data_IF_777573334880
#
_entry.id   IF_777573334880
#
_cell.length_a   1.000
_cell.length_b   1.000
_cell.length_c   1.000
_cell.angle_alpha   90.00
_cell.angle_beta   90.00
_cell.angle_gamma   90.00
#
_symmetry.space_group_name_H-M   'P 1'
#
loop_
_entity.id
_entity.type
_entity.pdbx_description
1 polymer ?
#
# COMPACT_ATOMS: atom_id res chain seq x y z
N UNK A 1 10.95 -1.96 19.76
CA UNK A 1 11.22 -1.03 18.28
C UNK A 1 10.98 -1.67 17.07
N UNK A 2 11.34 -2.84 17.12
CA UNK A 2 11.13 -3.59 15.46
C UNK A 2 9.40 -3.62 15.89
N UNK A 3 8.39 -3.87 16.52
CA UNK A 3 6.96 -3.92 16.40
C UNK A 3 6.53 -2.76 15.35
N UNK A 4 6.34 -1.77 16.61
CA UNK A 4 6.31 -0.37 16.16
C UNK A 4 6.79 0.12 14.71
N UNK A 5 8.04 -0.35 14.25
CA UNK A 5 8.20 -0.17 12.89
C UNK A 5 7.50 -0.72 11.68
N UNK A 6 7.17 -2.13 12.22
CA UNK A 6 6.45 -2.68 11.22
C UNK A 6 5.01 -2.31 11.01
N UNK A 7 4.25 -1.75 12.70
CA UNK A 7 2.73 -1.08 12.37
C UNK A 7 3.00 0.71 11.59
N UNK A 8 4.40 1.04 11.92
CA UNK A 8 4.38 1.86 10.51
C UNK A 8 4.46 2.01 9.14
N UNK A 9 5.45 0.58 9.08
CA UNK A 9 5.61 -0.05 7.57
C UNK A 9 4.16 -0.31 6.94
N UNK A 10 3.69 -1.22 7.61
CA UNK A 10 2.01 -1.37 7.33
C UNK A 10 1.25 -0.37 7.16
N UNK A 11 0.84 1.03 7.77
CA UNK A 11 0.23 1.74 7.31
C UNK A 11 0.30 2.74 6.44
N UNK A 12 1.73 2.72 5.93
CA UNK A 12 2.36 3.80 4.92
C UNK A 12 1.39 2.95 3.54
N UNK A 13 2.53 1.68 3.86
CA UNK A 13 2.09 0.88 2.10
C UNK A 13 0.50 0.64 2.07
N UNK A 14 -0.26 0.60 3.26
CA UNK A 14 -1.76 0.73 2.87
C UNK A 14 -2.17 2.37 1.93
N UNK A 15 -1.75 3.35 2.58
CA UNK A 15 -2.02 4.53 2.02
C UNK A 15 -1.39 4.69 1.05
N UNK A 16 -0.11 4.11 0.72
CA UNK A 16 1.00 4.24 -0.74
C UNK A 16 0.14 3.29 -1.72
N UNK A 17 -0.14 2.37 -1.68
CA UNK A 17 -1.19 1.53 -2.44
C UNK A 17 -2.35 1.79 -2.63
N UNK A 18 -3.17 2.38 -1.87
CA UNK A 18 -4.88 3.12 -1.81
C UNK A 18 -3.93 3.99 -3.38
N UNK A 19 -3.80 5.37 -2.77
CA UNK A 19 -2.92 6.18 -3.47
C UNK A 19 -2.38 5.92 -4.93
N UNK A 20 -2.03 4.91 -5.08
CA UNK A 20 -1.37 4.58 -6.53
C UNK A 20 -2.65 4.18 -7.32
N UNK A 21 -3.47 3.13 -6.38
CA UNK A 21 -4.57 2.53 -7.05
C UNK A 21 -5.83 3.62 -7.75
N UNK A 22 -6.04 4.51 -6.75
CA UNK A 22 -6.88 5.72 -6.96
C UNK A 22 -6.62 6.41 -7.84
N UNK A 23 -5.41 6.87 -7.58
CA UNK A 23 -4.78 7.93 -9.09
C UNK A 23 -4.52 7.10 -10.31
N UNK A 24 -4.33 5.99 -10.31
CA UNK A 24 -4.49 5.46 -11.71
C UNK A 24 -6.03 5.09 -12.09
N UNK A 25 -7.28 4.92 -11.12
CA UNK A 25 -8.83 4.37 -11.77
C UNK A 25 -9.14 5.68 -12.23
N UNK A 26 -8.74 7.09 -11.36
CA UNK A 26 -8.91 8.16 -12.17
C UNK A 26 -8.40 8.28 -13.84
N UNK A 27 -7.47 7.76 -14.39
CA UNK A 27 -7.28 8.07 -15.58
C UNK A 27 -8.04 6.84 -16.98
N UNK A 28 -8.30 7.65 -18.06
CA UNK A 28 -9.36 6.76 -19.05
C UNK A 28 -8.88 6.04 -19.43
N UNK A 29 -7.18 5.23 -19.79
CA UNK A 29 -6.53 4.47 -20.30
C UNK A 29 -6.93 2.98 -19.39
N UNK A 30 -7.13 1.69 -20.34
CA UNK A 30 -7.87 0.58 -20.00
C UNK A 30 -7.01 0.15 -19.04
N UNK A 31 -5.32 0.34 -19.58
CA UNK A 31 -4.27 -0.55 -19.07
C UNK A 31 -4.09 0.10 -17.76
N UNK A 32 -4.23 1.68 -17.28
CA UNK A 32 -4.16 2.48 -16.39
C UNK A 32 -5.01 1.93 -14.92
N UNK A 33 -6.44 1.39 -15.82
CA UNK A 33 -7.48 1.01 -14.48
C UNK A 33 -7.11 -0.24 -14.43
N UNK A 34 -7.07 -1.31 -15.42
CA UNK A 34 -6.44 -3.00 -14.77
C UNK A 34 -4.98 -3.09 -13.90
N UNK A 35 -4.41 -1.87 -13.79
CA UNK A 35 -3.35 -1.77 -12.87
C UNK A 35 -3.95 -0.73 -11.62
N UNK A 36 -4.70 -0.54 -11.68
CA UNK A 36 -5.71 0.48 -10.34
C UNK A 36 -6.57 -0.92 -9.52
N UNK A 37 -7.20 -1.85 -10.81
CA UNK A 37 -7.99 -2.73 -10.02
C UNK A 37 -6.82 -3.57 -9.28
N UNK A 38 -5.42 -4.13 -9.54
CA UNK A 38 -5.26 -4.88 -8.98
C UNK A 38 -4.04 -4.32 -7.29
N UNK A 39 -3.66 -2.86 -8.01
CA UNK A 39 -3.18 -2.09 -6.50
C UNK A 39 -4.14 -1.89 -5.35
N UNK A 40 -5.53 -1.25 -5.93
CA UNK A 40 -6.76 -1.47 -4.81
C UNK A 40 -6.91 -2.66 -4.25
N UNK A 41 -6.94 -3.57 -5.40
CA UNK A 41 -7.42 -5.39 -4.49
C UNK A 41 -6.58 -5.93 -3.64
N UNK A 42 -4.93 -5.31 -3.96
CA UNK A 42 -3.86 -5.82 -2.87
C UNK A 42 -3.68 -5.15 -1.91
N UNK A 43 -4.21 -3.92 -1.35
CA UNK A 43 -4.40 -3.04 -0.71
C UNK A 43 -5.40 -3.67 0.32
N UNK A 44 -6.99 -3.39 -0.15
CA UNK A 44 -7.89 -3.81 0.27
C UNK A 44 -7.89 -5.23 0.62
N UNK A 45 -7.59 -6.59 -0.02
CA UNK A 45 -6.86 -7.59 0.62
C UNK A 45 -6.35 -7.49 1.74
N UNK A 46 -5.02 -7.01 1.98
CA UNK A 46 -3.86 -7.22 2.85
C UNK A 46 -4.76 -6.23 4.37
N UNK A 47 -5.56 -5.23 4.14
CA UNK A 47 -6.00 -4.53 5.05
C UNK A 47 -6.63 -5.31 6.13
N UNK A 48 -7.63 -6.16 5.17
CA UNK A 48 -8.15 -7.59 6.19
C UNK A 48 -7.14 -8.05 7.27
N UNK A 49 -5.52 -8.09 7.15
CA UNK A 49 -4.47 -9.09 8.01
C UNK A 49 -3.72 -8.00 8.63
N UNK A 50 -3.98 -6.61 7.95
CA UNK A 50 -2.50 -5.55 8.37
C UNK A 50 -3.20 -4.68 9.45
N UNK A 51 -4.29 -4.11 9.16
CA UNK A 51 -4.95 -3.07 9.82
C UNK A 51 -5.51 -4.29 11.53
N UNK A 52 -6.04 -5.58 11.50
CA UNK A 52 -6.22 -6.03 13.01
C UNK A 52 -4.58 -6.51 13.17
N UNK A 53 -3.42 -6.71 12.61
CA UNK A 53 -1.83 -6.76 13.00
C UNK A 53 -1.79 -5.80 13.57
N UNK A 54 -1.63 -4.52 12.59
CA UNK A 54 -1.90 -3.04 13.65
C UNK A 54 -2.35 -2.50 14.95
N UNK A 55 -3.79 -3.27 14.51
CA UNK A 55 -4.41 -3.06 16.38
C UNK A 55 -3.56 -4.22 17.25
N UNK A 56 -3.27 -5.20 17.11
CA UNK A 56 -2.77 -6.37 17.57
C UNK A 56 -1.31 -5.76 18.23
N UNK A 57 -0.47 -4.80 17.64
CA UNK A 57 1.02 -4.89 18.35
C UNK A 57 0.57 -3.80 18.90
N UNK A 58 -0.60 -2.91 18.91
CA UNK A 58 -1.10 -1.70 20.04
C UNK A 58 -1.53 -1.69 20.94
N UNK A 59 -2.25 -3.27 21.02
CA UNK A 59 -3.07 -3.80 22.60
C UNK A 59 -2.50 -4.90 22.92
N UNK A 60 -2.96 -4.73 24.35
CA UNK A 60 -2.56 -5.74 25.70
C UNK A 60 -2.42 -6.81 24.94
N UNK A 61 -1.84 -7.88 24.63
CA UNK A 61 -1.70 -9.19 25.10
C UNK A 61 -1.18 -9.76 23.23
N UNK A 62 -1.02 -8.51 22.72
CA UNK A 62 -0.31 -8.69 21.44
C UNK A 62 -1.01 -9.82 20.18
N UNK A 63 -0.26 -10.30 19.33
CA UNK A 63 -0.92 -11.36 18.07
C UNK A 63 -1.89 -12.09 18.92
N UNK A 64 -1.72 -12.82 20.10
CA UNK A 64 -1.92 -13.95 20.68
C UNK A 64 -3.27 -13.32 20.74
N UNK A 65 -3.68 -12.46 21.20
CA UNK A 65 -5.28 -11.80 21.57
C UNK A 65 -5.77 -11.68 20.80
N UNK A 66 -5.91 -11.89 19.47
CA UNK A 66 -6.27 -11.30 18.51
C UNK A 66 -6.09 -12.13 17.23
N UNK A 67 -5.92 -13.81 17.76
CA UNK A 67 -5.77 -14.80 16.58
C UNK A 67 -6.61 -14.57 15.59
N UNK A 68 -7.92 -14.54 15.82
CA UNK A 68 -9.12 -14.79 15.27
C UNK A 68 -9.27 -13.71 14.08
N UNK A 69 -8.89 -12.64 14.19
CA UNK A 69 -8.93 -11.75 13.70
C UNK A 69 -7.81 -11.50 12.47
N UNK A 70 -6.65 -12.32 12.79
CA UNK A 70 -5.50 -13.01 12.19
C UNK A 70 -5.51 -13.58 11.38
N UNK A 71 -6.05 -15.03 11.50
CA UNK A 71 -6.71 -15.47 11.23
C UNK A 71 -7.53 -15.77 9.88
N UNK A 72 -8.43 -14.96 10.19
CA UNK A 72 -9.40 -14.66 8.78
C UNK A 72 -8.59 -13.95 8.07
N UNK A 73 -8.26 -12.38 8.31
CA UNK A 73 -6.88 -12.02 7.53
C UNK A 73 -5.98 -12.64 6.70
N UNK A 74 -5.80 -14.12 6.94
CA UNK A 74 -4.60 -14.84 6.29
C UNK A 74 -6.03 -15.20 5.12
N UNK A 75 -6.97 -15.47 5.43
CA UNK A 75 -7.83 -16.24 4.41
C UNK A 75 -8.33 -15.19 3.50
N UNK A 76 -8.82 -13.65 3.70
CA UNK A 76 -8.99 -12.97 2.48
C UNK A 76 -8.07 -13.02 1.52
N UNK A 77 -6.75 -12.34 2.12
CA UNK A 77 -5.54 -12.31 2.19
C UNK A 77 -5.13 -13.09 1.03
N UNK A 78 -5.45 -14.69 1.55
CA UNK A 78 -5.05 -15.85 0.33
C UNK A 78 -5.59 -15.64 -1.12
N UNK A 79 -7.19 -15.59 -0.65
CA UNK A 79 -7.97 -15.24 -2.08
C UNK A 79 -7.64 -13.84 -2.97
N UNK A 80 -7.44 -12.69 -2.12
CA UNK A 80 -7.12 -11.73 -2.60
C UNK A 80 -6.07 -11.96 -4.01
N UNK A 81 -4.83 -11.98 -3.07
CA UNK A 81 -3.68 -12.76 -3.93
C UNK A 81 -3.66 -13.44 -4.67
N UNK A 82 -4.58 -14.74 -5.18
CA UNK A 82 -4.71 -15.40 -5.83
C UNK A 82 -5.30 -14.41 -6.80
N UNK A 83 -5.87 -14.18 -6.42
CA UNK A 83 -7.09 -12.89 -7.70
C UNK A 83 -5.77 -12.24 -8.37
N UNK A 84 -5.07 -11.20 -7.56
CA UNK A 84 -4.01 -10.28 -8.17
C UNK A 84 -3.60 -10.84 -9.38
N UNK A 85 -2.75 -11.80 -8.77
CA UNK A 85 -2.21 -12.80 -9.86
C UNK A 85 -3.08 -13.11 -11.34
N UNK A 86 -3.97 -13.37 -10.98
CA UNK A 86 -5.02 -13.77 -12.22
C UNK A 86 -5.14 -12.50 -13.22
N UNK A 87 -5.11 -11.22 -12.05
CA UNK A 87 -5.50 -9.89 -12.85
C UNK A 87 -3.33 -9.00 -13.57
N UNK A 88 -2.93 -9.57 -12.87
CA UNK A 88 -1.76 -9.73 -13.40
C UNK A 88 -0.83 -10.28 -14.84
N UNK A 89 -1.82 -11.60 -14.73
CA UNK A 89 -1.60 -12.22 -16.34
C UNK A 89 -2.24 -11.73 -17.18
N UNK A 90 -3.86 -11.14 -16.92
CA UNK A 90 -4.67 -10.25 -18.01
C UNK A 90 -3.69 -8.91 -18.05
N UNK A 91 -3.26 -8.13 -17.30
CA UNK A 91 -2.31 -6.89 -17.24
C UNK A 91 -0.97 -7.33 -18.65
N UNK A 92 -0.30 -8.18 -18.05
CA UNK A 92 0.81 -9.30 -18.82
C UNK A 92 0.38 -9.24 -20.17
N UNK A 93 -0.64 -9.80 -20.62
CA UNK A 93 -1.08 -10.28 -21.67
C UNK A 93 -1.73 -9.06 -22.43
N UNK A 94 -2.24 -7.86 -22.37
CA UNK A 94 -2.98 -7.23 -22.29
C UNK A 94 -1.48 -5.84 -22.69
N UNK A 95 -0.44 -6.28 -22.37
CA UNK A 95 1.01 -5.42 -22.55
C UNK A 95 1.79 -5.84 -23.50
N UNK A 96 1.23 -7.20 -24.53
CA UNK A 96 1.48 -7.93 -25.34
C UNK A 96 2.50 -9.00 -25.08
N UNK A 97 2.13 -9.91 -23.86
CA UNK A 97 2.52 -10.72 -23.46
C UNK A 97 1.77 -11.97 -24.55
N UNK A 98 2.08 -13.46 -24.65
CA UNK A 98 1.72 -14.06 -24.88
C UNK A 98 0.65 -14.80 -24.25
N UNK A 99 -0.70 -15.30 -24.82
CA UNK A 99 -1.59 -15.47 -24.08
C UNK A 99 -2.13 -16.96 -25.62
N UNK A 100 -1.86 -18.13 -24.27
CA UNK A 100 -2.56 -19.16 -25.37
C UNK A 100 -3.27 -19.85 -23.75
N UNK A 101 -4.29 -21.04 -24.72
CA UNK A 101 -4.86 -22.00 -23.75
C UNK A 101 -4.36 -22.54 -22.61
N UNK A 102 -3.30 -22.84 -22.89
CA UNK A 102 -2.54 -23.93 -21.55
C UNK A 102 -1.98 -22.87 -20.85
N UNK A 103 -1.65 -21.69 -20.85
CA UNK A 103 -1.03 -20.62 -19.88
C UNK A 103 -2.20 -20.24 -19.38
N UNK A 104 -3.68 -19.54 -19.87
CA UNK A 104 -4.95 -19.44 -19.36
C UNK A 104 -5.45 -20.61 -18.14
N UNK A 105 -5.25 -21.57 -18.86
CA UNK A 105 -6.19 -22.95 -18.11
C UNK A 105 -5.11 -23.41 -16.94
N UNK A 106 -3.84 -23.39 -16.77
CA UNK A 106 -2.84 -23.82 -16.20
C UNK A 106 -3.37 -22.62 -14.65
N UNK A 107 -3.44 -21.91 -15.22
CA UNK A 107 -3.41 -20.50 -13.90
C UNK A 107 -4.61 -20.88 -12.90
N UNK A 108 -5.61 -21.02 -14.13
CA UNK A 108 -7.13 -20.78 -13.86
C UNK A 108 -7.33 -22.19 -12.69
N UNK A 109 -6.67 -23.67 -13.11
CA UNK A 109 -6.70 -24.27 -12.62
C UNK A 109 -5.87 -24.63 -10.99
N UNK A 110 -5.09 -23.82 -11.08
CA UNK A 110 -3.78 -23.47 -10.02
C UNK A 110 -4.73 -22.60 -8.73
N UNK A 111 -5.59 -21.99 -9.52
CA UNK A 111 -6.20 -20.67 -8.67
C UNK A 111 -7.37 -21.38 -8.22
N UNK A 112 -7.91 -22.22 -8.73
CA UNK A 112 -9.45 -22.97 -8.30
C UNK A 112 -8.32 -24.06 -7.26
N UNK A 113 -7.71 -24.78 -7.36
CA UNK A 113 -7.19 -25.52 -6.49
C UNK A 113 -6.99 -24.78 -5.40
N UNK A 114 -6.09 -23.51 -5.13
CA UNK A 114 -5.96 -22.81 -4.17
C UNK A 114 -7.05 -22.15 -3.56
N UNK A 115 -8.31 -21.52 -3.72
CA UNK A 115 -9.19 -21.28 -3.23
C UNK A 115 -9.88 -22.52 -2.78
N UNK A 116 -10.51 -23.70 -3.34
CA UNK A 116 -11.09 -25.19 -2.73
C UNK A 116 -9.74 -25.33 -1.33
N UNK A 117 -8.35 -25.20 -1.42
CA UNK A 117 -7.80 -25.54 -0.43
C UNK A 117 -7.67 -24.40 0.94
N UNK A 118 -7.67 -23.29 0.59
CA UNK A 118 -8.09 -22.15 1.31
C UNK A 118 -9.64 -22.34 2.06
N UNK A 119 -10.62 -22.98 1.10
CA UNK A 119 -11.93 -22.68 2.06
C UNK A 119 -12.30 -24.75 2.62
N UNK A 120 -11.46 -25.32 2.59
CA UNK A 120 -11.65 -26.26 3.47
C UNK A 120 -11.18 -26.05 5.04
N UNK A 121 -11.93 -26.63 6.01
CA UNK A 121 -12.46 -26.67 7.31
C UNK A 121 -10.95 -26.74 8.42
N UNK A 122 -10.07 -27.92 7.13
CA UNK A 122 -8.64 -28.15 8.29
C UNK A 122 -8.01 -27.04 8.22
N UNK A 123 -8.29 -25.56 7.68
CA UNK A 123 -7.54 -24.28 7.76
C UNK A 123 -7.57 -23.79 9.22
N UNK A 124 -8.83 -24.51 10.10
CA UNK A 124 -8.93 -24.03 11.32
C UNK A 124 -8.70 -22.22 11.53
N UNK A 125 -9.68 -21.62 10.36
CA UNK A 125 -9.37 -20.17 10.63
C UNK A 125 -9.83 -19.25 11.81
N UNK A 126 -10.33 -19.95 12.51
CA UNK A 126 -10.40 -19.84 14.16
C UNK A 126 -9.51 -19.20 14.94
N UNK A 127 -8.64 -20.48 14.88
CA UNK A 127 -7.38 -20.46 15.65
C UNK A 127 -5.88 -20.12 14.76
N UNK A 128 -4.78 -21.00 15.36
CA UNK A 128 -3.77 -20.78 14.70
C UNK A 128 -4.02 -22.91 13.28
N UNK A 129 -3.44 -22.04 11.67
CA UNK A 129 -3.70 -23.11 11.23
C UNK A 129 -2.74 -24.48 11.34
N UNK A 130 -3.11 -25.41 11.08
CA UNK A 130 -1.74 -26.41 10.99
C UNK A 130 -1.11 -26.13 10.11
N UNK A 131 0.21 -26.54 10.30
CA UNK A 131 1.81 -25.89 9.59
C UNK A 131 1.28 -26.60 8.18
N UNK A 132 1.10 -27.85 7.88
CA UNK A 132 0.78 -28.60 6.93
C UNK A 132 -0.10 -27.88 6.08
N UNK A 133 -0.99 -27.65 6.25
CA UNK A 133 -2.44 -27.18 5.51
C UNK A 133 -1.68 -25.61 5.09
N UNK A 134 -1.20 -24.61 5.75
CA UNK A 134 -0.53 -23.92 5.67
C UNK A 134 0.69 -24.06 4.70
N UNK A 135 1.23 -25.18 4.49
CA UNK A 135 2.47 -25.71 2.82
C UNK A 135 1.09 -25.46 1.87
N UNK A 136 0.51 -26.79 2.21
CA UNK A 136 -0.76 -27.16 0.93
C UNK A 136 -1.09 -25.97 0.50
N UNK A 137 -2.01 -25.17 1.03
CA UNK A 137 -2.65 -24.33 0.61
C UNK A 137 -1.71 -23.15 0.05
N UNK A 138 -0.64 -22.70 -0.11
CA UNK A 138 0.39 -22.20 -0.56
C UNK A 138 1.45 -22.93 -1.93
N UNK A 139 1.36 -23.91 -2.01
CA UNK A 139 2.23 -24.78 -3.46
C UNK A 139 1.89 -24.64 -4.60
N UNK A 140 -0.20 -24.91 -4.70
CA UNK A 140 -0.60 -23.75 -6.07
C UNK A 140 -0.15 -22.45 -6.30
N UNK A 141 -0.21 -21.77 -5.65
CA UNK A 141 0.16 -20.33 -5.41
C UNK A 141 2.22 -19.98 -5.78
N UNK A 142 3.16 -20.58 -5.18
CA UNK A 142 4.05 -20.94 -5.76
C UNK A 142 4.50 -21.38 -6.89
N UNK A 143 3.93 -22.44 -7.17
CA UNK A 143 3.66 -22.41 -8.70
C UNK A 143 3.16 -21.06 -9.74
N UNK A 144 2.30 -20.82 -9.70
CA UNK A 144 1.47 -19.54 -10.37
C UNK A 144 2.69 -18.68 -10.01
N UNK A 145 3.51 -18.50 -9.12
CA UNK A 145 4.06 -17.27 -9.03
C UNK A 145 5.44 -17.67 -10.47
N UNK A 146 5.98 -19.08 -9.93
CA UNK A 146 6.72 -19.29 -10.91
C UNK A 146 6.60 -19.10 -11.93
N UNK A 147 5.87 -19.89 -12.66
CA UNK A 147 5.54 -19.82 -14.37
C UNK A 147 4.96 -18.09 -14.49
N UNK A 148 4.57 -17.50 -14.04
CA UNK A 148 4.62 -16.11 -14.01
C UNK A 148 6.10 -15.31 -13.95
N UNK A 149 6.94 -15.89 -13.25
CA UNK A 149 8.37 -15.13 -13.46
C UNK A 149 8.83 -16.08 -15.10
N UNK A 150 8.77 -17.10 -15.24
CA UNK A 150 9.38 -17.79 -16.60
C UNK A 150 9.00 -16.70 -18.11
N UNK A 151 7.58 -16.64 -17.76
CA UNK A 151 6.93 -16.27 -19.15
C UNK A 151 7.23 -14.58 -19.42
N UNK A 152 7.22 -14.38 -17.60
CA UNK A 152 7.50 -12.14 -18.14
C UNK A 152 9.00 -12.53 -17.74
N UNK A 153 9.73 -13.05 -17.77
CA UNK A 153 11.56 -13.17 -18.23
C UNK A 153 11.46 -13.58 -19.58
N UNK A 154 10.96 -14.75 -20.25
CA UNK A 154 11.42 -15.03 -21.42
C UNK A 154 10.78 -13.94 -22.19
N UNK A 155 9.77 -12.96 -21.98
CA UNK A 155 9.28 -11.79 -22.71
C UNK A 155 9.81 -10.56 -22.18
N UNK A 156 11.13 -10.51 -21.81
CA UNK A 156 11.72 -9.28 -20.76
C UNK A 156 11.92 -7.91 -22.21
N UNK A 157 11.50 -8.16 -23.35
CA UNK A 157 11.66 -7.48 -24.10
C UNK A 157 10.23 -6.42 -23.90
N UNK A 158 9.32 -6.70 -23.52
CA UNK A 158 8.30 -6.07 -23.30
C UNK A 158 8.04 -4.72 -21.81
N UNK A 159 8.04 -3.80 -22.20
CA UNK A 159 8.62 -2.20 -21.27
C UNK A 159 7.90 -2.83 -20.11
N UNK A 160 9.34 -2.70 -18.74
CA UNK A 160 8.61 -3.09 -17.28
C UNK A 160 8.79 -4.73 -17.71
N UNK A 161 8.74 -5.73 -17.89
CA UNK A 161 8.83 -7.78 -17.32
C UNK A 161 9.72 -7.52 -17.07
N UNK A 162 11.06 -7.16 -17.56
CA UNK A 162 12.29 -7.58 -16.87
C UNK A 162 12.32 -7.22 -15.34
N UNK A 163 12.13 -6.00 -14.95
CA UNK A 163 12.07 -5.82 -13.53
C UNK A 163 10.97 -6.75 -13.17
N UNK A 164 9.86 -6.64 -13.39
CA UNK A 164 8.49 -7.36 -12.63
C UNK A 164 8.66 -8.52 -12.61
N UNK A 165 9.27 -9.48 -13.62
CA UNK A 165 10.18 -10.99 -13.15
C UNK A 165 10.85 -10.91 -12.29
N UNK A 166 11.74 -9.99 -11.84
CA UNK A 166 12.85 -10.08 -10.54
C UNK A 166 12.43 -9.45 -9.59
N UNK A 167 11.06 -8.49 -9.39
CA UNK A 167 10.43 -7.99 -8.23
C UNK A 167 9.58 -9.53 -7.81
N UNK A 168 8.64 -10.15 -8.61
CA UNK A 168 8.07 -11.38 -8.30
C UNK A 168 9.20 -12.39 -7.70
N UNK A 169 9.79 -12.77 -8.35
CA UNK A 169 11.35 -13.57 -7.82
C UNK A 169 11.20 -13.36 -6.46
N UNK A 170 11.85 -12.13 -6.22
CA UNK A 170 12.07 -12.08 -5.01
C UNK A 170 11.40 -11.61 -3.50
N UNK A 171 9.94 -11.29 -4.43
CA UNK A 171 9.00 -11.61 -3.59
C UNK A 171 8.42 -12.42 -2.63
N UNK A 172 8.46 -13.68 -3.97
CA UNK A 172 8.25 -15.24 -4.11
C UNK A 172 8.88 -16.31 -3.10
N UNK A 173 10.40 -15.30 -3.39
CA UNK A 173 11.70 -15.94 -2.47
C UNK A 173 11.50 -15.79 -1.18
N UNK A 174 11.34 -13.93 -0.13
CA UNK A 174 10.80 -14.09 1.01
C UNK A 174 9.73 -14.39 1.01
N UNK A 175 8.52 -14.76 0.40
CA UNK A 175 7.17 -15.41 0.75
C UNK A 175 7.48 -16.98 1.66
N UNK A 176 8.43 -17.43 0.50
CA UNK A 176 8.74 -19.12 0.47
C UNK A 176 9.19 -19.29 2.10
N UNK A 177 10.47 -18.46 2.01
CA UNK A 177 11.09 -18.41 3.21
C UNK A 177 10.52 -18.26 4.72
N UNK A 178 9.61 -17.40 4.73
CA UNK A 178 8.60 -16.87 6.10
C UNK A 178 7.54 -18.26 5.90
N UNK A 179 6.88 -18.88 5.00
CA UNK A 179 5.93 -20.01 5.37
C UNK A 179 6.32 -21.02 5.60
N UNK A 180 7.07 -21.25 5.36
CA UNK A 180 8.29 -22.65 5.48
C UNK A 180 8.77 -22.33 7.04
N UNK A 181 9.61 -21.44 7.42
CA UNK A 181 10.39 -20.95 8.41
C UNK A 181 10.30 -20.36 9.44
N UNK A 182 9.17 -19.42 9.25
CA UNK A 182 8.69 -18.85 10.63
C UNK A 182 8.42 -19.41 11.96
N UNK A 183 7.29 -20.58 11.56
CA UNK A 183 7.16 -21.27 12.61
C UNK A 183 8.03 -21.96 13.50
N UNK A 184 9.29 -21.95 13.15
CA UNK A 184 10.62 -22.47 13.70
C UNK A 184 11.40 -21.41 14.20
N UNK A 185 11.94 -20.23 13.37
CA UNK A 185 12.32 -19.31 13.69
C UNK A 185 11.86 -17.48 13.67
N UNK A 186 10.91 -17.23 14.60
CA UNK A 186 9.85 -15.89 14.88
C UNK A 186 10.75 -14.84 13.90
N UNK A 187 12.12 -14.24 14.13
CA UNK A 187 12.50 -13.45 13.35
C UNK A 187 12.46 -13.69 12.11
N UNK A 188 12.56 -14.71 11.32
CA UNK A 188 12.05 -14.71 10.05
C UNK A 188 11.01 -13.82 9.30
N UNK A 189 9.89 -13.89 10.29
CA UNK A 189 8.66 -13.33 9.67
C UNK A 189 8.59 -11.91 9.23
N UNK A 190 9.70 -11.08 9.90
CA UNK A 190 9.79 -9.91 9.12
C UNK A 190 10.49 -9.76 8.19
N UNK A 191 10.75 -11.18 7.22
CA UNK A 191 11.07 -10.97 5.43
C UNK A 191 9.86 -10.70 5.30
N UNK A 192 8.52 -10.33 5.94
CA UNK A 192 7.71 -10.00 4.94
C UNK A 192 7.48 -8.25 4.29
N UNK A 193 8.09 -8.07 5.38
CA UNK A 193 8.54 -6.24 5.06
C UNK A 193 9.09 -6.22 3.77
N UNK A 194 10.59 -6.91 3.41
CA UNK A 194 10.86 -6.91 1.62
C UNK A 194 9.90 -7.48 0.71
N UNK A 195 9.36 -8.25 1.14
CA UNK A 195 8.08 -8.92 -0.03
C UNK A 195 7.03 -7.95 0.07
N UNK A 196 6.96 -6.88 0.51
CA UNK A 196 5.96 -5.87 0.37
C UNK A 196 6.69 -5.24 -0.38
N UNK A 197 8.07 -4.27 -0.07
CA UNK A 197 8.66 -3.43 -0.91
C UNK A 197 8.59 -4.13 -2.03
N UNK A 198 8.51 -5.51 -2.58
CA UNK A 198 8.49 -5.98 -3.93
C UNK A 198 7.54 -5.72 -4.85
N UNK A 199 6.31 -5.87 -3.83
CA UNK A 199 4.85 -5.61 -4.60
C UNK A 199 4.66 -3.78 -4.61
N UNK A 200 5.31 -3.36 -3.58
CA UNK A 200 5.14 -2.11 -3.90
C UNK A 200 5.86 -1.59 -4.83
N UNK A 201 6.84 -2.46 -5.43
CA UNK A 201 8.22 -1.62 -6.48
C UNK A 201 7.43 -2.01 -7.65
N UNK A 202 6.97 -3.09 -7.58
CA UNK A 202 5.89 -4.04 -9.24
C UNK A 202 5.07 -3.21 -9.36
N UNK A 203 4.46 -2.69 -8.63
CA UNK A 203 3.05 -1.43 -8.88
C UNK A 203 4.26 -0.14 -9.47
N UNK A 204 4.74 0.15 -8.94
CA UNK A 204 5.52 1.42 -8.74
C UNK A 204 5.97 1.52 -10.49
N UNK A 205 6.97 0.16 -10.82
CA UNK A 205 7.34 -0.09 -11.99
C UNK A 205 6.46 0.32 -13.27
N UNK A 206 4.63 -0.27 -13.14
CA UNK A 206 4.13 0.05 -13.85
C UNK A 206 3.61 1.37 -13.84
N UNK A 207 3.37 1.83 -13.02
CA UNK A 207 2.86 3.19 -12.60
C UNK A 207 3.71 4.09 -13.52
N UNK A 208 4.97 4.16 -13.48
CA UNK A 208 5.86 4.99 -13.76
C UNK A 208 5.78 5.07 -15.56
N UNK A 209 5.13 3.81 -15.93
CA UNK A 209 4.86 3.12 -17.45
C UNK A 209 3.74 3.78 -17.85
N UNK A 210 2.40 4.39 -17.29
CA UNK A 210 1.31 5.00 -17.65
C UNK A 210 1.56 6.03 -17.28
N UNK A 211 2.18 6.59 -15.98
CA UNK A 211 2.54 8.15 -16.08
C UNK A 211 3.22 8.44 -16.75
N UNK A 212 3.68 8.73 -17.91
CA UNK A 212 4.70 8.93 -19.17
C UNK A 212 4.98 10.47 -18.91
N UNK A 213 4.26 11.27 -18.71
CA UNK A 213 4.71 12.68 -18.23
C UNK A 213 4.45 13.49 -17.55
N UNK A 214 5.23 14.28 -16.36
CA UNK A 214 5.07 15.33 -15.56
C UNK A 214 4.26 16.60 -15.60
N UNK A 215 3.25 16.54 -16.01
CA UNK A 215 1.97 17.79 -16.39
C UNK A 215 1.44 18.23 -15.33
N UNK A 216 1.20 18.94 -15.29
CA UNK A 216 -0.12 19.95 -13.96
C UNK A 216 -1.51 19.24 -13.99
N UNK A 217 -1.53 18.31 -15.01
CA UNK A 217 -2.92 17.43 -14.67
C UNK A 217 -2.45 16.20 -13.46
N UNK A 218 -1.18 16.01 -12.89
CA UNK A 218 -1.04 15.30 -11.78
C UNK A 218 -1.10 16.26 -10.97
N UNK A 219 -0.88 17.96 -10.61
CA UNK A 219 -1.47 18.08 -9.28
C UNK A 219 -3.19 17.33 -8.92
N UNK A 220 -3.98 17.41 -10.35
CA UNK A 220 -5.08 17.76 -9.93
C UNK A 220 -5.52 16.14 -9.73
N UNK A 221 -4.85 15.54 -10.60
CA UNK A 221 -5.25 13.83 -10.40
C UNK A 221 -4.30 13.38 -8.88
N UNK A 222 -3.68 14.03 -8.23
CA UNK A 222 -3.25 13.65 -7.00
C UNK A 222 -4.50 14.75 -5.96
N UNK A 223 -4.80 15.78 -6.06
CA UNK A 223 -5.85 16.11 -5.30
C UNK A 223 -7.21 15.86 -5.43
N UNK A 224 -7.21 15.15 -6.69
CA UNK A 224 -8.95 13.82 -6.53
C UNK A 224 -8.30 12.66 -5.83
N UNK A 225 -7.07 12.01 -5.62
CA UNK A 225 -6.76 11.03 -5.12
C UNK A 225 -6.49 11.76 -3.59
N UNK A 226 -6.07 12.55 -3.11
CA UNK A 226 -6.06 12.80 -1.55
C UNK A 226 -7.35 13.06 -1.03
N UNK A 227 -8.99 13.76 -2.23
CA UNK A 227 -9.63 13.67 -1.48
C UNK A 227 -10.44 12.50 -1.58
N UNK A 228 -10.27 11.45 -2.11
CA UNK A 228 -10.75 9.73 -1.88
C UNK A 228 -10.57 9.21 -0.69
N UNK A 229 -8.90 9.15 -0.92
CA UNK A 229 -8.01 8.92 0.62
C UNK A 229 -8.59 9.49 1.60
N UNK A 230 -9.00 10.90 2.05
CA UNK A 230 -9.39 11.70 2.98
C UNK A 230 -10.90 11.49 3.29
N UNK A 231 -11.57 10.77 2.50
CA UNK A 231 -13.06 10.39 3.06
C UNK A 231 -12.89 8.74 3.35
N UNK A 232 -11.88 8.09 2.66
CA UNK A 232 -11.89 6.66 3.62
C UNK A 232 -11.50 7.01 4.65
N UNK A 233 -10.41 7.68 5.17
CA UNK A 233 -9.98 8.04 6.86
C UNK A 233 -11.11 8.08 7.29
N UNK A 234 -11.88 9.15 7.19
CA UNK A 234 -13.33 9.57 7.88
C UNK A 234 -14.03 8.49 8.09
N UNK A 235 -14.39 7.60 6.49
CA UNK A 235 -15.08 6.29 7.27
C UNK A 235 -14.32 5.62 8.35
N UNK A 236 -13.16 5.50 7.92
CA UNK A 236 -12.10 4.76 8.78
C UNK A 236 -11.98 5.19 10.39
N UNK A 237 -12.49 6.42 10.75
CA UNK A 237 -12.11 7.19 12.05
C UNK A 237 -13.43 6.58 12.67
N UNK A 238 -14.59 6.84 11.91
CA UNK A 238 -15.72 6.43 12.41
C UNK A 238 -16.27 5.15 12.80
N UNK A 239 -15.71 4.49 11.72
CA UNK A 239 -16.19 2.93 11.85
C UNK A 239 -15.12 1.81 13.18
N UNK A 240 -13.83 2.62 12.97
CA UNK A 240 -12.94 2.12 14.30
C UNK A 240 -13.61 2.36 15.33
N UNK A 241 -14.34 3.45 15.92
CA UNK A 241 -14.08 4.03 16.84
C UNK A 241 -15.25 4.06 17.65
N UNK A 242 -16.07 3.41 16.27
CA UNK A 242 -17.71 3.14 16.94
C UNK A 242 -18.02 2.34 18.21
N UNK A 243 -16.55 1.03 18.30
CA UNK A 243 -16.90 0.08 19.29
C UNK A 243 -16.73 0.66 20.68
N UNK A 244 -15.81 1.67 20.43
CA UNK A 244 -15.44 1.98 21.92
C UNK A 244 -15.89 3.08 22.53
N UNK A 245 -17.25 3.90 21.56
CA UNK A 245 -17.95 4.83 22.47
C UNK A 245 -16.54 5.96 22.71
N UNK A 246 -15.99 6.67 22.09
CA UNK A 246 -14.95 7.42 22.46
C UNK A 246 -15.98 8.72 22.67
N UNK A 247 -15.77 9.68 23.77
CA UNK A 247 -16.47 10.92 24.07
C UNK A 247 -14.69 11.94 23.67
N UNK A 248 -13.82 11.81 24.05
CA UNK A 248 -12.76 12.36 23.72
C UNK A 248 -11.75 12.92 22.63
N UNK A 249 -11.80 13.78 21.90
CA UNK A 249 -10.58 14.01 21.05
C UNK A 249 -9.39 12.77 21.12
N UNK A 250 -9.55 12.30 19.68
CA UNK A 250 -8.62 11.58 19.38
C UNK A 250 -7.63 11.91 17.90
N UNK A 251 -6.15 12.13 17.97
CA UNK A 251 -5.48 12.09 16.50
C UNK A 251 -5.86 11.37 15.66
N UNK A 252 -6.07 10.07 15.64
CA UNK A 252 -6.93 9.23 14.60
C UNK A 252 -7.81 10.10 13.74
N UNK A 253 -8.97 11.34 14.24
CA UNK A 253 -9.47 11.99 13.77
C UNK A 253 -9.21 13.58 13.37
N UNK A 254 -7.63 13.72 13.17
CA UNK A 254 -6.78 14.61 12.51
C UNK A 254 -6.20 13.77 11.16
N UNK A 255 -6.21 12.82 10.72
CA UNK A 255 -5.61 12.03 9.90
C UNK A 255 -6.56 12.41 8.24
N UNK A 256 -7.83 12.40 8.41
CA UNK A 256 -8.88 12.80 7.43
C UNK A 256 -8.49 14.09 7.25
N UNK A 257 -8.23 15.34 8.25
CA UNK A 257 -8.44 16.17 8.21
C UNK A 257 -7.49 16.98 7.44
N UNK A 258 -6.19 16.35 7.82
CA UNK A 258 -5.34 16.65 7.11
C UNK A 258 -4.73 16.08 5.62
N UNK A 259 -5.02 15.05 5.65
CA UNK A 259 -5.40 14.27 4.28
C UNK A 259 -5.91 15.39 3.34
N UNK A 260 -7.20 15.95 3.46
CA UNK A 260 -8.14 17.13 2.84
C UNK A 260 -7.46 18.40 2.64
N UNK A 261 -7.19 19.02 3.62
CA UNK A 261 -6.20 20.45 3.79
C UNK A 261 -4.84 20.03 2.81
N UNK A 262 -3.98 19.54 3.59
CA UNK A 262 -2.83 19.19 3.06
C UNK A 262 -3.02 18.47 1.83
N UNK A 263 -3.43 17.76 1.25
CA UNK A 263 -3.81 16.26 0.04
C UNK A 263 -4.51 17.44 -0.88
N UNK A 264 -5.62 17.56 -0.48
CA UNK A 264 -6.66 17.75 -1.70
C UNK A 264 -6.72 19.29 -2.20
N UNK A 265 -7.13 20.48 -0.89
CA UNK A 265 -7.17 21.46 -1.08
C UNK A 265 -5.87 22.51 -1.70
N UNK A 266 -4.39 22.11 -0.89
CA UNK A 266 -3.13 22.13 -1.18
C UNK A 266 -2.98 21.99 -2.68
N UNK A 267 -3.17 20.66 -3.37
CA UNK A 267 -2.72 20.20 -4.60
C UNK A 267 -3.74 20.64 -5.57
N UNK A 268 -4.82 21.33 -5.53
CA UNK A 268 -5.82 21.82 -6.01
C UNK A 268 -5.64 22.93 -6.20
N UNK A 269 -5.63 23.87 -5.35
CA UNK A 269 -4.21 25.30 -5.35
C UNK A 269 -3.25 25.30 -6.08
N UNK A 270 -2.21 24.28 -5.88
CA UNK A 270 -1.35 24.48 -6.90
C UNK A 270 -2.17 24.22 -8.33
N UNK A 271 -2.79 23.04 -8.61
CA UNK A 271 -3.36 22.78 -9.70
C UNK A 271 -3.75 24.10 -10.72
N UNK A 272 -4.51 25.07 -10.04
CA UNK A 272 -5.26 26.39 -10.14
C UNK A 272 -4.06 27.17 -10.61
N UNK A 273 -3.31 27.52 -9.73
CA UNK A 273 -2.07 28.44 -9.68
C UNK A 273 -1.52 27.58 -10.86
N UNK A 274 -0.71 26.75 -11.28
CA UNK A 274 -0.13 26.22 -12.36
C UNK A 274 -0.84 26.27 -13.70
N UNK A 275 -1.74 26.48 -13.12
CA UNK A 275 -3.29 26.52 -14.58
C UNK A 275 -2.73 28.26 -15.11
N UNK A 276 -3.63 28.77 -14.46
CA UNK A 276 -3.80 30.34 -14.53
C UNK A 276 -2.39 31.23 -15.52
N UNK A 277 -1.53 30.56 -14.33
CA UNK A 277 0.03 31.48 -14.15
C UNK A 277 1.19 30.43 -15.85
N UNK A 278 0.19 29.52 -16.28
CA UNK A 278 0.93 28.60 -17.69
C UNK A 278 2.46 28.39 -16.84
N UNK A 279 3.09 28.29 -15.73
CA UNK A 279 4.17 27.61 -14.80
C UNK A 279 4.64 26.37 -15.10
N UNK A 280 5.54 25.74 -15.47
CA UNK A 280 5.91 24.40 -15.61
C UNK A 280 6.22 23.43 -14.53
N UNK A 281 5.51 23.15 -14.34
CA UNK A 281 5.63 22.02 -13.50
C UNK A 281 7.09 21.50 -12.83
N UNK A 282 7.51 20.92 -13.58
CA UNK A 282 9.06 20.57 -13.55
C UNK A 282 9.97 21.56 -12.55
N UNK A 283 9.09 22.46 -12.47
CA UNK A 283 10.24 23.64 -11.27
C UNK A 283 10.14 23.06 -9.76
N UNK A 284 8.73 22.26 -10.01
CA UNK A 284 8.48 22.24 -8.20
C UNK A 284 8.43 20.80 -8.06
N UNK A 285 8.65 19.41 -9.29
CA UNK A 285 8.78 18.23 -9.22
C UNK A 285 9.12 17.68 -8.31
N UNK A 286 10.56 17.75 -7.77
CA UNK A 286 11.50 17.30 -6.87
C UNK A 286 10.81 17.40 -5.73
N UNK A 287 10.53 18.69 -5.06
CA UNK A 287 9.87 19.49 -3.75
C UNK A 287 8.29 18.74 -3.58
N UNK A 288 7.55 18.47 -4.58
CA UNK A 288 6.35 17.98 -4.63
C UNK A 288 6.42 16.77 -4.45
N UNK A 289 7.37 15.64 -4.89
CA UNK A 289 7.14 13.73 -4.70
C UNK A 289 7.68 14.69 -3.25
N UNK A 290 8.86 14.91 -2.89
CA UNK A 290 9.05 15.13 -1.28
C UNK A 290 7.94 15.42 -0.41
N UNK A 291 6.81 16.29 -0.87
CA UNK A 291 6.13 16.72 -0.38
C UNK A 291 4.54 15.49 -0.33
N UNK A 292 4.12 14.92 -1.35
CA UNK A 292 3.78 14.03 -0.83
C UNK A 292 3.86 12.76 -0.40
N UNK A 293 5.46 12.35 -0.42
CA UNK A 293 5.97 11.47 0.74
C UNK A 293 6.01 11.63 2.41
N UNK A 294 6.17 13.14 2.30
CA UNK A 294 6.50 13.92 3.79
C UNK A 294 4.49 13.53 4.71
N UNK A 295 3.39 13.96 3.17
CA UNK A 295 2.35 14.32 4.13
C UNK A 295 2.06 12.26 3.98
N UNK A 296 2.35 11.38 3.06
CA UNK A 296 2.26 9.83 3.92
C UNK A 296 2.79 9.80 4.80
N UNK A 297 4.02 10.06 5.52
CA UNK A 297 4.77 9.45 6.35
C UNK A 297 4.34 10.40 7.79
N UNK A 298 3.76 11.85 7.58
CA UNK A 298 3.00 12.35 8.53
C UNK A 298 1.28 11.89 9.23
N UNK A 299 0.98 11.42 7.69
CA UNK A 299 -0.36 11.12 8.02
C UNK A 299 -0.31 9.56 8.89
N UNK A 300 -0.08 8.88 8.33
CA UNK A 300 0.95 7.34 8.88
C UNK A 300 1.42 7.57 10.32
N UNK A 301 1.77 8.52 10.69
CA UNK A 301 2.56 8.61 11.86
C UNK A 301 1.11 9.13 13.37
N UNK A 302 0.10 10.23 12.45
CA UNK A 302 -0.84 10.35 13.44
C UNK A 302 -2.03 9.50 13.42
N UNK A 303 -2.32 8.47 12.06
CA UNK A 303 -2.80 7.17 12.57
C UNK A 303 -2.35 6.26 13.46
N UNK A 304 -0.81 6.13 13.36
CA UNK A 304 -0.23 5.19 14.42
C UNK A 304 -0.54 5.68 16.11
N UNK A 305 -0.69 7.21 15.85
CA UNK A 305 -0.50 6.96 17.38
C UNK A 305 -2.05 7.65 17.97
N UNK A 306 -3.14 7.80 16.91
CA UNK A 306 -4.39 7.85 17.21
C UNK A 306 -5.05 6.11 17.43
N UNK A 307 -4.60 4.68 17.01
CA UNK A 307 -5.06 3.65 17.06
C UNK A 307 -4.47 3.62 18.13
N UNK A 308 -3.06 4.09 18.24
CA UNK A 308 -2.58 3.24 19.78
C UNK A 308 -3.56 4.21 21.10
N UNK A 309 -3.73 5.20 20.77
CA UNK A 309 -4.67 5.93 22.03
C UNK A 309 -5.61 5.49 22.14
N UNK A 310 -6.63 4.05 20.94
CA UNK A 310 -7.51 3.75 21.56
C UNK A 310 -7.48 2.28 22.06
N UNK A 311 -6.72 1.23 21.16
CA UNK A 311 -5.95 -0.01 21.43
C UNK A 311 -5.07 -0.45 22.26
N UNK A 312 -4.43 0.48 23.08
CA UNK A 312 -3.87 0.56 24.64
C UNK A 312 -4.55 0.59 25.45
N UNK A 313 -5.94 1.17 25.43
CA UNK A 313 -6.67 1.24 27.05
C UNK A 313 -6.31 1.80 28.04
N UNK A 314 -5.22 3.20 27.73
CA UNK A 314 -4.91 3.79 28.79
C UNK A 314 -3.48 2.75 29.52
N UNK A 315 -3.30 1.77 28.69
CA UNK A 315 -1.40 1.28 28.96
C UNK A 315 -0.69 1.56 28.18
N UNK A 316 0.39 1.79 29.36
CA UNK A 316 1.74 2.42 28.37
C UNK A 316 2.65 0.90 28.51
N UNK A 317 2.49 0.72 26.89
CA UNK A 317 2.99 -0.44 25.78
C UNK A 317 3.94 0.11 24.83
N UNK A 318 4.33 1.32 24.96
CA UNK A 318 5.48 2.50 24.57
C UNK A 318 5.46 3.37 24.71
N UNK A 319 6.27 4.05 24.52
CA UNK A 319 7.37 5.34 25.18
C UNK A 319 6.73 6.51 24.46
N UNK A 320 5.97 7.46 24.99
CA UNK A 320 5.42 8.54 24.29
C UNK A 320 6.58 9.45 23.52
N UNK A 321 7.75 9.39 24.30
CA UNK A 321 8.91 9.95 23.54
C UNK A 321 9.09 9.40 21.81
N UNK A 322 8.79 7.98 21.68
CA UNK A 322 9.26 7.36 20.78
C UNK A 322 7.99 7.27 19.63
N UNK A 323 6.78 7.65 19.98
CA UNK A 323 5.29 7.86 19.40
C UNK A 323 5.66 9.51 18.56
N UNK A 324 6.63 10.21 19.58
CA UNK A 324 6.35 11.50 18.97
C UNK A 324 7.81 11.42 17.86
N UNK A 325 8.73 10.80 17.97
CA UNK A 325 9.79 11.07 17.68
C UNK A 325 9.28 10.90 15.83
N UNK A 326 8.63 9.78 15.43
CA UNK A 326 7.79 9.98 14.00
C UNK A 326 6.94 10.98 13.72
N UNK A 327 5.95 11.26 14.52
CA UNK A 327 5.12 12.69 14.18
C UNK A 327 6.18 13.61 13.79
N UNK A 328 7.53 13.93 14.85
CA UNK A 328 8.37 15.01 14.30
C UNK A 328 9.19 14.95 13.33
N UNK A 329 9.80 13.90 13.06
CA UNK A 329 10.31 13.60 12.05
C UNK A 329 9.35 13.68 10.39
N UNK A 330 8.00 13.38 10.31
CA UNK A 330 7.56 13.11 9.05
C UNK A 330 7.00 14.93 9.07
N UNK A 331 6.12 15.34 10.17
CA UNK A 331 6.38 17.25 10.13
C UNK A 331 7.19 17.51 9.77
N UNK A 332 8.70 17.33 9.96
CA UNK A 332 10.11 18.49 9.19
C UNK A 332 10.01 18.11 7.97
N UNK A 333 10.10 16.55 7.29
CA UNK A 333 10.48 16.65 6.23
C UNK A 333 9.03 16.87 5.37
N UNK A 334 7.71 16.90 5.94
CA UNK A 334 6.31 17.58 5.13
C UNK A 334 6.59 19.52 5.42
N UNK A 335 7.42 19.97 6.34
CA UNK A 335 7.49 21.51 6.51
C UNK A 335 8.78 22.24 5.48
N UNK A 336 9.62 21.28 5.50
CA UNK A 336 10.92 21.91 4.73
C UNK A 336 10.18 21.33 2.78
N UNK A 337 9.50 20.39 2.65
CA UNK A 337 9.24 19.94 1.25
C UNK A 337 8.03 21.15 1.07
N UNK A 338 7.42 21.87 1.70
CA UNK A 338 6.51 22.72 1.43
C UNK A 338 7.26 24.01 1.53
N UNK A 339 7.91 24.22 2.22
CA UNK A 339 8.77 25.86 2.16
C UNK A 339 9.37 25.91 1.01
N UNK A 340 9.88 24.76 0.52
CA UNK A 340 10.82 24.87 -0.70
C UNK A 340 9.56 25.02 -2.19
N UNK A 341 8.24 24.30 -2.46
CA UNK A 341 7.83 24.32 -3.15
C UNK A 341 7.24 26.16 -2.96
N UNK A 342 7.33 26.94 -2.13
CA UNK A 342 6.63 28.34 -2.18
C UNK A 342 7.76 28.84 -2.65
N UNK A 343 9.56 28.44 -2.10
CA UNK A 343 10.28 29.46 -2.37
C UNK A 343 10.53 29.55 -3.92
N UNK A 344 10.64 28.24 -4.97
CA UNK A 344 10.22 27.50 -6.49
C UNK A 344 9.62 28.95 -7.01
N UNK A 345 8.09 28.30 -6.17
CA UNK A 345 6.77 29.33 -6.97
C UNK A 345 7.21 31.17 -6.90
N UNK A 346 7.76 31.44 -5.54
CA UNK A 346 8.36 32.86 -5.58
C UNK A 346 9.29 33.06 -6.50
N UNK A 347 10.66 32.65 -6.70
CA UNK A 347 12.01 32.87 -7.41
C UNK A 347 11.13 33.16 -9.01
N UNK A 348 10.20 32.10 -9.24
CA UNK A 348 9.63 32.27 -10.91
C UNK A 348 9.12 33.77 -11.04
N UNK A 349 7.98 34.03 -9.67
CA UNK A 349 7.71 35.27 -10.23
C UNK A 349 8.46 36.43 -9.95
N UNK A 350 9.43 36.48 -9.35
CA UNK A 350 10.62 37.43 -9.26
C UNK A 350 11.65 37.50 -10.14
N UNK A 351 12.33 36.47 -10.71
CA UNK A 351 13.01 36.18 -11.58
C UNK A 351 13.33 35.80 -13.25
N UNK A 352 11.79 35.23 -12.91
CA UNK A 352 11.67 34.51 -14.31
C UNK A 352 10.48 35.46 -15.12
N UNK A 353 9.80 36.60 -14.56
CA UNK A 353 9.12 36.97 -15.32
C UNK A 353 9.11 38.41 -15.58
N UNK A 354 10.29 39.12 -15.02
CA UNK A 354 10.68 40.24 -15.28
C UNK A 354 12.05 40.69 -15.76
N UNK A 355 12.92 39.36 -16.55
CA UNK A 355 13.70 39.52 -17.79
C UNK A 355 12.86 38.84 -18.94
#
# INVERSE_FOLDING_TARGET
MFKIFEVYFDLIYLLLMFGFGINLIIRKEKSSKLLATMAILLALGDSFHLLPRVYSHLCKGGLLANTVYLSYGKLITGITMSIFYMIFYKYYTFLGGKSNNIRFFSLCFLFLVRIILILLPQNNWKNESPYYMEILRNIPFLIMGVLLIVWTYKEKAIKGMKNASYLIALSFFFYTVVVVFSPFVNALGALMMPKTVCYILLVYNFYKIEVKNFNRLILFNTSITFLILSLALGVFYREFTKPFNLTLTNKLALTHLHMFVLGFVFSFMLYILFTIEKIDINIIKKSYIFYILGLLFFTSSLMLRGIYQISSNGQILYSETLLEVFIGLSHVILAISLVNIIIKIYDYFHFDKFN
#
